data_IF_820624311234
#
_entry.id   IF_820624311234
#
_cell.length_a   1.000
_cell.length_b   1.000
_cell.length_c   1.000
_cell.angle_alpha   90.00
_cell.angle_beta   90.00
_cell.angle_gamma   90.00
#
_symmetry.space_group_name_H-M   'P 1'
#
loop_
_entity.id
_entity.type
_entity.pdbx_description
1 polymer ?
#
# COMPACT_ATOMS: atom_id res chain seq x y z
N UNK A 1 -10.85 16.02 -5.95
CA UNK A 1 -9.87 14.42 -6.34
C UNK A 1 -8.43 14.97 -5.45
N UNK A 2 -8.52 14.44 -4.54
CA UNK A 2 -6.55 14.42 -3.97
C UNK A 2 -5.75 13.92 -5.82
N UNK A 3 -4.55 14.64 -5.76
CA UNK A 3 -3.81 14.55 -6.52
C UNK A 3 -2.53 13.19 -6.04
N UNK A 4 -2.34 12.01 -6.72
CA UNK A 4 -1.82 10.90 -5.81
C UNK A 4 -0.11 11.14 -7.05
N UNK A 5 0.42 11.10 -5.52
CA UNK A 5 2.19 11.52 -6.26
C UNK A 5 2.68 10.33 -5.32
N UNK A 6 3.86 9.90 -6.70
CA UNK A 6 5.10 8.35 -6.02
C UNK A 6 6.06 9.52 -5.54
N UNK A 7 6.67 8.88 -4.15
CA UNK A 7 7.80 9.63 -3.53
C UNK A 7 9.15 9.22 -4.75
N UNK A 8 10.49 9.47 -4.93
CA UNK A 8 11.83 8.90 -5.05
C UNK A 8 11.45 7.50 -4.66
N UNK A 9 11.33 7.37 -3.30
CA UNK A 9 11.79 5.68 -2.51
C UNK A 9 10.99 4.80 -3.05
N UNK A 10 9.32 4.98 -4.11
CA UNK A 10 8.39 4.04 -4.51
C UNK A 10 9.29 4.01 -5.82
N UNK A 11 9.48 5.39 -6.36
CA UNK A 11 10.08 5.42 -8.28
C UNK A 11 11.14 4.84 -8.18
N UNK A 12 11.88 4.39 -7.16
CA UNK A 12 13.27 3.89 -6.99
C UNK A 12 12.95 2.04 -6.58
N UNK A 13 11.94 1.84 -6.04
CA UNK A 13 11.65 0.22 -5.72
C UNK A 13 11.02 -0.34 -6.77
N UNK A 14 10.28 0.47 -7.44
CA UNK A 14 8.99 -0.04 -8.92
C UNK A 14 10.32 -0.39 -10.05
N UNK A 15 11.48 1.00 -10.27
CA UNK A 15 12.49 0.33 -11.41
C UNK A 15 13.07 -0.56 -10.79
N UNK A 16 13.93 -0.91 -9.53
CA UNK A 16 14.66 -2.21 -9.41
C UNK A 16 14.04 -3.53 -9.04
N UNK A 17 12.94 -3.27 -8.77
CA UNK A 17 11.67 -4.42 -8.77
C UNK A 17 11.33 -4.65 -9.88
N UNK A 18 11.13 -4.10 -10.83
CA UNK A 18 10.50 -4.17 -12.20
C UNK A 18 9.12 -4.50 -11.99
N UNK A 19 8.36 -3.51 -11.58
CA UNK A 19 7.40 -3.50 -11.01
C UNK A 19 6.56 -2.47 -11.48
N UNK A 20 4.96 -2.89 -12.29
CA UNK A 20 4.42 -1.89 -12.99
C UNK A 20 4.05 -0.27 -12.55
N UNK A 21 4.69 -0.03 -12.93
CA UNK A 21 4.59 1.91 -12.36
C UNK A 21 2.77 2.17 -11.83
N UNK A 22 2.44 1.65 -13.01
CA UNK A 22 0.61 1.82 -12.69
C UNK A 22 -0.16 0.99 -11.56
N UNK A 23 0.77 0.17 -10.97
CA UNK A 23 0.30 -0.83 -10.16
C UNK A 23 -0.05 0.21 -8.61
N UNK A 24 0.98 0.71 -7.66
CA UNK A 24 0.37 1.53 -6.89
C UNK A 24 -0.77 2.28 -6.96
N UNK A 25 -0.90 3.17 -7.82
CA UNK A 25 -2.05 3.83 -8.40
C UNK A 25 -3.47 2.72 -8.57
N UNK A 26 -3.25 1.74 -8.90
CA UNK A 26 -4.81 1.13 -9.19
C UNK A 26 -4.99 0.27 -7.61
N UNK A 27 -3.59 -0.12 -7.13
CA UNK A 27 -4.57 -0.51 -5.38
C UNK A 27 -4.48 0.32 -4.64
N UNK A 28 -4.31 1.51 -4.80
CA UNK A 28 -4.94 2.87 -4.07
C UNK A 28 -6.52 2.89 -4.38
N UNK A 29 -6.45 2.93 -5.77
CA UNK A 29 -8.42 3.33 -6.17
C UNK A 29 -9.34 1.77 -5.75
N UNK A 30 -8.48 0.59 -5.89
CA UNK A 30 -9.58 -0.34 -6.12
C UNK A 30 -9.14 -1.41 -4.96
N UNK A 31 -8.53 -1.15 -4.24
CA UNK A 31 -8.39 -1.62 -2.30
C UNK A 31 -9.75 -1.37 -1.71
N UNK A 32 -10.35 -2.98 -1.31
CA UNK A 32 -11.34 -2.68 -0.62
C UNK A 32 -11.03 -2.50 0.74
N UNK A 33 -9.65 -2.41 1.20
CA UNK A 33 -9.21 -2.38 2.69
C UNK A 33 -8.26 -1.43 2.84
N UNK A 34 -8.97 0.34 3.82
CA UNK A 34 -7.99 0.37 4.13
C UNK A 34 -7.74 0.96 5.64
N UNK A 35 -6.92 1.15 5.93
CA UNK A 35 -6.21 0.86 7.32
C UNK A 35 -5.12 2.07 7.85
N UNK A 36 -5.32 2.82 9.28
CA UNK A 36 -4.30 3.50 9.67
C UNK A 36 -3.45 2.28 10.35
N UNK A 37 -1.79 1.94 10.37
CA UNK A 37 -1.23 1.84 11.00
C UNK A 37 -0.25 2.72 12.20
N UNK A 38 -0.66 2.81 13.12
CA UNK A 38 -0.13 3.29 14.68
C UNK A 38 1.09 3.22 14.68
N UNK A 39 1.74 2.58 14.40
CA UNK A 39 3.17 2.10 15.06
C UNK A 39 3.96 2.87 13.41
N UNK A 40 3.36 3.39 12.82
CA UNK A 40 4.46 4.24 11.62
C UNK A 40 3.65 4.86 11.53
N UNK A 41 2.29 5.13 11.82
CA UNK A 41 1.67 6.33 11.54
C UNK A 41 1.41 6.80 10.16
N UNK A 42 1.13 5.77 9.29
CA UNK A 42 0.98 5.88 8.02
C UNK A 42 -0.59 5.13 7.67
N UNK A 43 -1.27 5.69 6.42
CA UNK A 43 -2.42 4.72 6.01
C UNK A 43 -1.85 3.30 4.88
N UNK A 44 -2.43 2.74 4.93
CA UNK A 44 -2.37 1.30 4.16
C UNK A 44 -3.44 0.66 3.48
N UNK A 45 -3.53 0.71 2.23
CA UNK A 45 -4.09 -0.05 1.32
C UNK A 45 -3.50 -1.39 0.98
N UNK A 46 -4.70 -2.68 1.37
CA UNK A 46 -4.24 -3.94 1.11
C UNK A 46 -6.06 -4.75 0.02
N UNK A 47 -4.70 -5.61 -0.72
CA UNK A 47 -5.72 -5.83 -2.16
C UNK A 47 -4.79 -7.28 -2.64
N UNK A 48 -5.73 -7.96 -3.64
CA UNK A 48 -4.98 -9.01 -4.06
C UNK A 48 -5.10 -8.03 -5.40
N UNK A 49 -3.42 -8.90 -5.99
CA UNK A 49 -2.78 -8.52 -7.22
C UNK A 49 -1.30 -9.50 -7.57
N UNK A 50 -1.34 -9.33 -9.01
CA UNK A 50 -0.80 -9.87 -9.68
C UNK A 50 0.85 -9.26 -8.97
N UNK A 51 2.20 -10.01 -8.65
CA UNK A 51 3.25 -8.82 -8.05
C UNK A 51 4.06 -10.13 -8.36
N UNK A 52 5.46 -10.33 -8.99
CA UNK A 52 5.95 -10.59 -9.66
C UNK A 52 5.24 -12.52 -10.46
N UNK A 53 4.30 -12.21 -11.11
CA UNK A 53 4.13 -13.27 -11.82
C UNK A 53 2.99 -13.92 -10.73
N UNK A 54 2.59 -13.84 -9.96
CA UNK A 54 1.85 -14.50 -9.03
C UNK A 54 0.92 -13.66 -8.29
N UNK A 55 -0.33 -14.27 -8.04
CA UNK A 55 -1.14 -13.73 -7.39
C UNK A 55 -1.14 -13.68 -5.85
N UNK A 56 -0.74 -12.18 -4.99
CA UNK A 56 -0.55 -11.95 -3.79
C UNK A 56 -1.51 -10.76 -3.02
N UNK A 57 -1.79 -11.04 -1.67
CA UNK A 57 -1.78 -9.86 -0.87
C UNK A 57 -0.99 -9.12 -0.79
N UNK A 58 -1.32 -7.81 -1.79
CA UNK A 58 -0.05 -6.46 -1.85
C UNK A 58 -0.76 -5.66 -0.59
N UNK A 59 0.02 -4.88 -0.26
CA UNK A 59 0.36 -3.81 0.56
C UNK A 59 1.01 -2.69 0.37
N UNK A 60 -0.44 -1.59 0.19
CA UNK A 60 0.43 -0.04 0.01
C UNK A 60 0.31 0.59 1.05
N UNK A 61 1.42 1.18 1.42
CA UNK A 61 1.88 2.63 2.34
C UNK A 61 2.07 3.95 1.73
N UNK A 62 0.73 4.82 2.28
CA UNK A 62 0.61 6.05 1.78
C UNK A 62 0.55 7.11 2.62
N UNK A 63 0.65 8.36 2.29
CA UNK A 63 -0.05 9.30 3.74
C UNK A 63 -1.15 10.48 2.78
N UNK A 64 -1.93 10.22 3.89
CA UNK A 64 -3.19 11.20 3.03
C UNK A 64 -2.79 12.73 3.52
N UNK A 65 -2.24 13.33 2.84
CA UNK A 65 -2.13 14.44 2.96
C UNK A 65 -3.45 15.76 2.58
N UNK A 66 -3.51 16.84 3.09
CA UNK A 66 -4.43 18.09 2.43
C UNK A 66 -4.89 17.91 0.85
N UNK A 67 -3.99 17.89 0.49
CA UNK A 67 -3.84 18.47 -1.26
C UNK A 67 -3.50 16.90 -2.32
N UNK A 68 -3.15 16.16 -1.46
CA UNK A 68 -1.99 14.95 -2.01
C UNK A 68 -2.31 13.63 -1.21
N UNK A 69 -2.46 12.78 -2.32
CA UNK A 69 -2.18 11.19 -1.63
C UNK A 69 -0.66 11.26 -1.76
N UNK A 70 0.69 10.73 -1.07
CA UNK A 70 1.83 10.29 -1.44
C UNK A 70 2.05 8.95 -0.97
N UNK A 71 2.16 8.15 -2.10
CA UNK A 71 2.43 6.79 -1.93
C UNK A 71 3.68 6.25 -1.75
N UNK A 72 3.86 5.73 -0.78
CA UNK A 72 5.53 5.54 -0.05
C UNK A 72 6.25 4.53 -0.91
N UNK A 73 5.26 3.54 -0.93
CA UNK A 73 6.10 1.91 -0.90
C UNK A 73 4.62 0.45 -1.22
N UNK A 74 5.27 -0.37 -2.13
CA UNK A 74 4.02 -1.19 -1.74
C UNK A 74 4.67 -2.31 -1.90
N UNK A 75 4.81 -3.87 -1.53
CA UNK A 75 4.89 -4.98 -1.02
C UNK A 75 4.11 -6.16 -0.51
N UNK A 76 4.37 -7.35 -1.51
CA UNK A 76 3.53 -8.15 -0.66
C UNK A 76 3.73 -8.74 0.82
N UNK A 77 2.39 -8.96 1.38
CA UNK A 77 2.14 -9.25 2.73
C UNK A 77 2.07 -10.59 2.47
N UNK A 78 2.27 -11.68 4.03
CA UNK A 78 1.75 -12.76 4.06
C UNK A 78 0.45 -12.80 4.94
N UNK A 79 -0.55 -13.84 4.49
CA UNK A 79 -2.33 -13.24 5.25
C UNK A 79 -1.67 -13.47 6.55
N UNK A 80 -1.15 -14.42 7.07
CA UNK A 80 -0.67 -14.06 8.82
C UNK A 80 -0.58 -12.93 9.16
N UNK A 81 0.44 -12.35 8.56
CA UNK A 81 0.94 -10.73 9.19
C UNK A 81 -0.50 -9.76 9.16
N UNK A 82 -1.39 -10.09 8.36
CA UNK A 82 -2.21 -9.07 7.96
C UNK A 82 -3.28 -9.38 8.93
N UNK A 83 -3.73 -10.71 9.47
CA UNK A 83 -4.43 -10.74 10.48
C UNK A 83 -4.07 -10.49 11.78
N UNK A 84 -2.75 -10.86 11.95
CA UNK A 84 -2.07 -10.32 13.64
C UNK A 84 -1.81 -9.25 13.70
N UNK A 85 -1.69 -8.21 12.71
CA UNK A 85 -1.40 -6.90 12.74
C UNK A 85 -2.88 -5.99 13.08
N UNK A 86 -3.79 -6.55 12.70
CA UNK A 86 -5.55 -6.49 13.19
C UNK A 86 -5.72 -6.95 14.63
N UNK A 87 -5.83 -7.87 14.37
CA UNK A 87 -5.84 -8.34 15.72
C UNK A 87 -5.08 -7.81 16.98
N UNK A 88 -4.27 -7.18 17.13
CA UNK A 88 -2.98 -6.76 17.87
C UNK A 88 -3.75 -5.02 18.00
N UNK A 89 -4.58 -4.01 17.14
CA UNK A 89 -4.84 -3.29 17.22
C UNK A 89 -4.17 -2.16 16.22
N UNK A 90 -2.90 -3.05 16.47
CA UNK A 90 -2.01 -1.83 15.15
C UNK A 90 -2.31 -1.24 13.88
N UNK A 91 -3.08 -2.38 13.31
CA UNK A 91 -4.26 -1.52 12.27
C UNK A 91 -5.38 -1.34 12.30
N UNK A 92 -6.01 0.08 12.38
CA UNK A 92 -7.34 0.34 12.47
C UNK A 92 -7.92 0.56 11.35
N UNK A 93 -9.08 0.50 10.72
CA UNK A 93 -9.67 -0.27 9.73
C UNK A 93 -10.18 1.36 9.79
N UNK A 94 -10.28 2.24 8.02
CA UNK A 94 -10.93 3.79 8.01
C UNK A 94 -11.50 3.75 6.79
#
# INVERSE_FOLDING_TARGET
MKRIVYTSHLEFRLNVRNIPHNLPKRIFQEAKEHYYDSATGHCMAIGKYEFEGKIRDVALTYDDKRYAIEIITIHPIRPYQKHSRINSGRRKKI
#
